data_IF_021503576429
#
_entry.id   IF_021503576429
#
_cell.length_a   1.000
_cell.length_b   1.000
_cell.length_c   1.000
_cell.angle_alpha   90.00
_cell.angle_beta   90.00
_cell.angle_gamma   90.00
#
_symmetry.space_group_name_H-M   'P 1'
#
loop_
_entity.id
_entity.type
_entity.pdbx_description
1 polymer ?
#
# COMPACT_ATOMS: atom_id res chain seq x y z
N UNK A 1 -34.18 18.09 -16.24
CA UNK A 1 -34.93 17.62 -15.23
C UNK A 1 -36.01 17.46 -15.67
N UNK A 2 -36.97 18.29 -16.49
CA UNK A 2 -38.14 18.22 -17.14
C UNK A 2 -38.42 17.15 -18.16
N UNK A 3 -37.21 16.83 -18.57
CA UNK A 3 -37.29 15.58 -19.96
C UNK A 3 -37.23 14.06 -19.25
N UNK A 4 -36.06 14.18 -18.30
CA UNK A 4 -36.12 13.17 -17.09
C UNK A 4 -37.83 12.42 -17.02
N UNK A 5 -38.57 13.49 -15.71
CA UNK A 5 -39.74 13.44 -15.91
C UNK A 5 -40.51 12.79 -16.54
N UNK A 6 -40.62 13.46 -17.92
CA UNK A 6 -41.53 13.02 -19.19
C UNK A 6 -41.16 11.44 -19.78
N UNK A 7 -40.09 11.12 -19.55
CA UNK A 7 -39.43 9.67 -20.21
C UNK A 7 -39.94 8.49 -19.07
N UNK A 8 -40.03 8.68 -18.00
CA UNK A 8 -40.25 8.15 -16.34
C UNK A 8 -41.73 8.07 -16.96
N UNK A 9 -42.32 9.12 -16.91
CA UNK A 9 -44.02 9.13 -16.80
C UNK A 9 -44.20 8.11 -18.19
N UNK A 10 -43.43 8.01 -19.05
CA UNK A 10 -43.80 7.45 -20.63
C UNK A 10 -42.93 5.81 -20.06
N UNK A 11 -42.13 5.65 -19.22
CA UNK A 11 -41.66 4.01 -19.01
C UNK A 11 -40.27 3.76 -19.43
N UNK A 12 -40.09 4.96 -19.74
CA UNK A 12 -39.03 4.89 -20.74
C UNK A 12 -37.37 5.08 -19.65
N UNK A 13 -37.20 4.52 -18.97
CA UNK A 13 -35.91 4.57 -17.50
C UNK A 13 -34.80 4.89 -18.19
N UNK A 14 -34.33 4.00 -19.33
CA UNK A 14 -33.25 4.29 -19.88
C UNK A 14 -32.69 5.65 -20.49
N UNK A 15 -34.12 6.28 -21.35
CA UNK A 15 -34.19 7.51 -21.74
C UNK A 15 -34.14 8.21 -20.34
N UNK A 16 -34.77 8.11 -18.94
CA UNK A 16 -34.72 8.82 -18.37
C UNK A 16 -33.50 9.15 -17.24
N UNK A 17 -32.86 7.83 -17.08
CA UNK A 17 -31.32 7.72 -16.82
C UNK A 17 -30.80 8.66 -17.46
N UNK A 18 -30.45 8.68 -19.00
CA UNK A 18 -29.04 9.32 -19.67
C UNK A 18 -29.54 10.62 -19.49
N UNK A 19 -30.95 11.14 -19.34
CA UNK A 19 -31.20 12.87 -19.43
C UNK A 19 -31.17 13.26 -18.84
N UNK A 20 -30.87 12.22 -17.00
CA UNK A 20 -30.37 12.90 -15.88
C UNK A 20 -28.96 13.15 -15.82
N UNK A 21 -27.92 11.92 -16.48
CA UNK A 21 -26.58 12.00 -16.75
C UNK A 21 -26.06 13.10 -17.55
N UNK A 22 -26.94 13.76 -18.81
CA UNK A 22 -26.59 14.49 -19.22
C UNK A 22 -26.72 16.28 -18.52
N UNK A 23 -27.55 16.31 -17.85
CA UNK A 23 -28.15 17.31 -16.43
C UNK A 23 -26.92 17.50 -15.94
N UNK A 24 -26.35 16.28 -15.34
CA UNK A 24 -24.92 15.89 -14.41
C UNK A 24 -24.12 17.12 -15.22
N UNK A 25 -23.68 16.43 -16.68
CA UNK A 25 -22.18 17.22 -16.67
C UNK A 25 -22.60 18.41 -17.93
N UNK A 26 -23.90 19.17 -17.56
CA UNK A 26 -23.91 20.31 -17.45
C UNK A 26 -23.89 21.14 -16.68
N UNK A 27 -24.41 20.52 -15.14
CA UNK A 27 -24.52 21.37 -13.95
C UNK A 27 -23.75 20.97 -13.22
N UNK A 28 -22.79 20.25 -13.44
CA UNK A 28 -21.50 19.76 -12.54
C UNK A 28 -20.41 21.15 -12.02
N UNK A 29 -20.13 22.07 -12.63
CA UNK A 29 -19.78 23.27 -11.88
C UNK A 29 -20.64 24.29 -11.41
N UNK A 30 -21.68 24.39 -11.60
CA UNK A 30 -23.13 25.21 -10.91
C UNK A 30 -23.76 24.50 -9.59
N UNK A 31 -23.98 23.25 -9.65
CA UNK A 31 -24.59 22.40 -8.60
C UNK A 31 -23.34 22.03 -7.61
N UNK A 32 -24.14 21.74 -6.52
CA UNK A 32 -23.85 21.20 -5.22
C UNK A 32 -23.31 19.93 -5.52
N UNK A 33 -21.87 19.62 -4.42
CA UNK A 33 -21.91 17.89 -4.21
C UNK A 33 -23.02 17.12 -3.98
N UNK A 34 -23.89 17.61 -2.87
CA UNK A 34 -25.00 16.80 -2.80
C UNK A 34 -26.44 16.70 -3.66
N UNK A 35 -26.65 17.70 -4.46
CA UNK A 35 -27.36 17.02 -5.67
C UNK A 35 -27.09 16.28 -6.78
N UNK A 36 -25.50 16.83 -6.84
CA UNK A 36 -24.94 15.94 -8.08
C UNK A 36 -24.85 13.98 -7.27
N UNK A 37 -24.76 14.22 -6.20
CA UNK A 37 -24.60 12.57 -6.11
C UNK A 37 -26.18 11.97 -5.79
N UNK A 38 -27.48 13.03 -5.27
CA UNK A 38 -28.91 12.75 -5.75
C UNK A 38 -29.06 12.44 -6.88
N UNK A 39 -28.39 12.89 -7.89
CA UNK A 39 -28.61 12.71 -9.57
C UNK A 39 -28.25 11.90 -10.07
N UNK A 40 -27.00 11.23 -9.57
CA UNK A 40 -26.14 9.80 -9.38
C UNK A 40 -26.91 9.03 -9.13
N UNK A 41 -27.37 8.85 -7.93
CA UNK A 41 -28.22 7.89 -7.52
C UNK A 41 -29.35 7.48 -7.91
N UNK A 42 -30.08 8.14 -8.21
CA UNK A 42 -31.32 8.60 -9.50
C UNK A 42 -31.24 7.91 -10.73
N UNK A 43 -30.52 8.41 -11.22
CA UNK A 43 -29.87 7.83 -12.46
C UNK A 43 -29.26 6.29 -12.75
N UNK A 44 -28.32 5.82 -11.43
CA UNK A 44 -28.46 4.21 -11.15
C UNK A 44 -29.29 3.60 -11.18
N UNK A 45 -30.45 4.25 -10.22
CA UNK A 45 -31.71 3.18 -9.96
C UNK A 45 -32.53 3.07 -11.39
N UNK A 46 -32.61 4.04 -12.08
CA UNK A 46 -33.40 3.99 -13.18
C UNK A 46 -32.75 2.55 -14.66
N UNK A 47 -31.40 2.98 -14.00
CA UNK A 47 -30.54 2.05 -15.21
C UNK A 47 -30.78 0.65 -14.92
N UNK A 48 -30.64 0.39 -13.51
CA UNK A 48 -31.30 -0.77 -12.86
C UNK A 48 -32.20 -1.13 -13.09
N UNK A 49 -33.44 -0.63 -13.17
CA UNK A 49 -34.88 -0.57 -13.28
C UNK A 49 -34.92 -1.00 -15.06
N UNK A 50 -34.24 -0.73 -15.90
CA UNK A 50 -34.11 -0.96 -17.09
C UNK A 50 -33.31 -2.41 -17.63
N UNK A 51 -32.50 -2.48 -15.99
CA UNK A 51 -31.96 -3.90 -16.29
C UNK A 51 -30.53 -3.65 -17.15
N UNK A 52 -29.81 -2.58 -16.92
CA UNK A 52 -28.42 -2.04 -17.43
C UNK A 52 -27.69 -1.55 -15.89
N UNK A 53 -27.36 -2.52 -15.03
CA UNK A 53 -26.28 -2.36 -14.05
C UNK A 53 -25.03 -1.72 -14.22
N UNK A 54 -24.60 -2.20 -15.90
CA UNK A 54 -23.46 -1.38 -15.76
C UNK A 54 -23.14 0.00 -16.48
N UNK A 55 -24.57 0.30 -16.98
CA UNK A 55 -24.71 1.93 -17.27
C UNK A 55 -25.05 2.71 -15.85
N UNK A 56 -25.52 1.91 -15.05
CA UNK A 56 -25.69 2.08 -13.51
C UNK A 56 -24.55 2.58 -12.72
N UNK A 57 -23.71 1.72 -12.45
CA UNK A 57 -22.22 1.96 -12.06
C UNK A 57 -21.47 3.08 -12.94
N UNK A 58 -21.50 3.03 -14.15
CA UNK A 58 -20.59 4.05 -14.73
C UNK A 58 -21.35 5.42 -14.23
N UNK A 59 -22.26 5.48 -14.23
CA UNK A 59 -23.04 6.94 -14.04
C UNK A 59 -22.13 7.23 -12.77
N UNK A 60 -22.01 6.56 -11.59
CA UNK A 60 -22.01 6.29 -10.10
C UNK A 60 -20.55 7.04 -10.29
N UNK A 61 -19.88 6.41 -11.06
CA UNK A 61 -17.72 6.83 -11.07
C UNK A 61 -17.88 8.02 -11.44
N UNK A 62 -18.51 8.30 -12.58
CA UNK A 62 -18.40 9.37 -13.31
C UNK A 62 -18.61 10.71 -12.40
N UNK A 63 -19.57 10.60 -11.58
CA UNK A 63 -20.35 11.21 -10.77
C UNK A 63 -19.50 11.36 -9.65
N UNK A 64 -19.11 10.64 -9.34
CA UNK A 64 -17.89 10.62 -7.56
C UNK A 64 -16.64 10.96 -8.37
N UNK A 65 -16.44 10.68 -9.29
CA UNK A 65 -14.63 11.54 -10.05
C UNK A 65 -15.04 13.16 -9.82
N UNK A 66 -16.45 13.45 -10.28
CA UNK A 66 -16.38 14.85 -10.35
C UNK A 66 -16.51 15.92 -9.12
N UNK A 67 -16.93 15.04 -7.66
CA UNK A 67 -16.99 15.42 -7.01
C UNK A 67 -16.06 15.55 -5.29
N UNK A 68 -15.05 14.49 -6.58
CA UNK A 68 -13.85 14.10 -5.28
C UNK A 68 -13.34 14.93 -4.44
N UNK A 69 -13.02 16.21 -5.26
CA UNK A 69 -11.64 17.18 -5.36
C UNK A 69 -12.83 18.20 -3.93
N UNK A 70 -14.07 18.29 -4.08
CA UNK A 70 -15.18 19.11 -3.31
C UNK A 70 -15.73 18.44 -2.46
N UNK A 71 -16.14 16.84 -2.25
CA UNK A 71 -16.95 16.69 -1.23
C UNK A 71 -16.36 15.03 -0.91
N UNK A 72 -15.28 14.74 -0.67
CA UNK A 72 -14.41 12.94 -0.98
C UNK A 72 -15.42 11.83 -0.02
N UNK A 73 -16.12 12.36 0.90
CA UNK A 73 -16.79 11.58 1.89
C UNK A 73 -17.83 11.05 0.92
N UNK A 74 -18.73 11.63 -0.14
CA UNK A 74 -19.91 11.36 -0.98
C UNK A 74 -19.01 10.21 -2.11
N UNK A 75 -17.63 11.04 -2.48
CA UNK A 75 -17.59 10.21 -3.52
C UNK A 75 -17.41 8.36 -2.97
N UNK A 76 -16.70 8.59 -2.17
CA UNK A 76 -16.79 7.44 -1.18
C UNK A 76 -17.90 6.33 -1.54
N UNK A 77 -18.71 7.24 -1.20
CA UNK A 77 -20.25 5.86 -1.22
C UNK A 77 -20.63 6.02 -2.75
N UNK A 78 -20.29 6.86 -3.19
CA UNK A 78 -20.91 6.65 -5.02
C UNK A 78 -20.07 5.33 -4.90
N UNK A 79 -18.71 5.17 -5.02
CA UNK A 79 -18.01 4.34 -5.29
C UNK A 79 -18.01 2.65 -5.01
N UNK A 80 -18.43 2.58 -3.71
CA UNK A 80 -19.24 1.80 -2.86
C UNK A 80 -20.66 1.26 -3.76
N UNK A 81 -21.19 2.13 -3.98
CA UNK A 81 -22.43 2.19 -4.24
C UNK A 81 -22.39 1.46 -5.79
N UNK A 82 -20.93 2.09 -6.81
CA UNK A 82 -20.90 1.36 -7.82
C UNK A 82 -20.74 0.23 -8.03
N UNK A 83 -19.39 -0.78 -6.66
CA UNK A 83 -18.93 -1.62 -6.54
C UNK A 83 -20.31 -2.47 -6.50
N UNK A 84 -21.40 -2.27 -5.57
CA UNK A 84 -22.02 -3.39 -5.61
C UNK A 84 -23.00 -3.06 -6.60
N UNK A 85 -23.36 -2.02 -7.36
CA UNK A 85 -24.32 -2.15 -8.67
C UNK A 85 -23.60 -3.55 -9.63
N UNK A 86 -22.21 -3.03 -9.48
CA UNK A 86 -21.55 -3.64 -11.09
C UNK A 86 -21.85 -5.32 -10.39
N UNK A 87 -21.49 -5.89 -9.14
CA UNK A 87 -21.45 -7.17 -8.14
C UNK A 87 -22.70 -7.89 -8.42
N UNK A 88 -23.68 -7.31 -8.66
CA UNK A 88 -25.53 -7.72 -9.01
C UNK A 88 -25.41 -8.24 -10.43
N UNK A 89 -24.72 -6.98 -11.13
CA UNK A 89 -25.33 -7.46 -12.49
C UNK A 89 -24.31 -8.36 -13.50
N UNK A 90 -23.41 -7.50 -13.40
CA UNK A 90 -22.33 -8.47 -14.36
C UNK A 90 -20.47 -7.72 -14.17
N UNK A 91 -19.87 -9.25 -14.42
CA UNK A 91 -17.99 -9.12 -13.94
C UNK A 91 -17.55 -8.35 -13.04
N UNK A 92 -17.14 -9.38 -11.91
CA UNK A 92 -16.07 -9.02 -10.70
C UNK A 92 -14.96 -8.40 -10.93
N UNK A 93 -14.69 -7.93 -12.27
CA UNK A 93 -13.18 -6.90 -12.07
C UNK A 93 -13.82 -5.75 -12.52
N UNK A 94 -14.87 -5.52 -12.77
CA UNK A 94 -15.59 -3.82 -12.56
C UNK A 94 -15.77 -3.37 -11.40
N UNK A 95 -16.28 -4.25 -10.40
CA UNK A 95 -16.52 -4.52 -9.33
C UNK A 95 -15.23 -4.03 -8.71
N UNK A 96 -14.04 -4.50 -8.53
CA UNK A 96 -13.15 -4.53 -7.89
C UNK A 96 -12.16 -2.86 -7.93
N UNK A 97 -12.59 -2.38 -9.17
CA UNK A 97 -11.56 -1.34 -9.78
C UNK A 97 -12.49 0.16 -8.78
N UNK A 98 -13.79 -0.26 -8.46
CA UNK A 98 -14.29 1.01 -8.10
C UNK A 98 -14.09 0.23 -6.43
N UNK A 99 -13.73 -0.97 -5.98
CA UNK A 99 -13.36 -1.11 -4.46
C UNK A 99 -12.40 -0.30 -4.47
N UNK A 100 -11.14 -0.62 -5.40
CA UNK A 100 -9.92 -0.02 -5.69
C UNK A 100 -10.00 1.99 -4.79
N UNK A 101 -10.82 2.25 -5.82
CA UNK A 101 -10.89 4.03 -6.09
C UNK A 101 -11.62 4.28 -4.44
N UNK A 102 -12.07 3.63 -4.31
CA UNK A 102 -12.88 3.94 -2.87
C UNK A 102 -11.88 3.48 -1.53
N UNK A 103 -11.26 1.96 -1.70
CA UNK A 103 -9.81 2.32 -0.77
C UNK A 103 -8.55 3.28 -0.70
N UNK A 104 -8.59 3.93 -1.84
CA UNK A 104 -7.18 5.20 -2.06
C UNK A 104 -8.01 5.84 -1.09
N UNK A 105 -9.61 6.40 -1.42
CA UNK A 105 -10.06 7.80 -0.59
C UNK A 105 -10.10 7.74 0.49
N UNK A 106 -10.21 6.71 1.32
CA UNK A 106 -11.17 5.95 2.43
C UNK A 106 -9.52 6.86 3.33
N UNK A 107 -8.53 5.73 2.89
CA UNK A 107 -6.73 6.20 2.93
C UNK A 107 -6.34 7.79 3.07
N UNK A 108 -6.89 8.05 2.06
CA UNK A 108 -6.96 9.94 2.08
C UNK A 108 -7.09 10.34 3.11
N UNK A 109 -8.48 10.17 3.34
CA UNK A 109 -9.56 10.56 4.73
C UNK A 109 -9.06 10.25 5.58
N UNK A 110 -8.27 9.56 5.55
CA UNK A 110 -7.53 9.22 7.62
C UNK A 110 -8.32 8.14 8.50
N UNK A 111 -9.40 7.10 7.44
CA UNK A 111 -10.41 6.19 8.08
C UNK A 111 -10.33 4.91 7.53
N UNK A 112 -9.05 4.70 8.61
CA UNK A 112 -8.23 3.35 8.23
C UNK A 112 -8.94 2.36 8.69
N UNK A 113 -10.25 2.52 9.54
CA UNK A 113 -11.03 1.34 9.87
C UNK A 113 -11.45 0.19 8.72
N UNK A 114 -12.21 1.55 7.99
CA UNK A 114 -13.13 1.23 6.91
C UNK A 114 -11.90 0.99 5.27
N UNK A 115 -10.75 1.75 5.32
CA UNK A 115 -9.82 1.56 4.03
C UNK A 115 -9.98 -0.32 4.28
N UNK A 116 -9.44 -0.63 5.61
CA UNK A 116 -8.91 -1.73 5.62
C UNK A 116 -9.85 -3.19 5.39
N UNK A 117 -11.25 -2.67 5.64
CA UNK A 117 -12.43 -3.73 4.95
C UNK A 117 -13.06 -3.48 3.65
N UNK A 118 -12.79 -2.05 3.28
CA UNK A 118 -12.26 -2.11 1.76
C UNK A 118 -11.12 -2.77 1.00
N UNK A 119 -10.25 -2.95 1.54
CA UNK A 119 -8.90 -3.75 0.57
C UNK A 119 -9.30 -5.15 1.18
N UNK A 120 -9.53 -5.44 2.46
CA UNK A 120 -9.97 -6.88 2.28
C UNK A 120 -11.00 -7.52 1.63
N UNK A 121 -11.83 -7.06 1.22
CA UNK A 121 -13.45 -7.56 0.24
C UNK A 121 -12.31 -7.31 -1.33
N UNK A 122 -11.56 -6.22 -1.63
CA UNK A 122 -10.63 -6.37 -2.31
C UNK A 122 -9.75 -7.60 -2.89
N UNK A 123 -9.00 -7.78 -1.71
CA UNK A 123 -8.47 -9.30 -2.06
C UNK A 123 -9.12 -10.39 -2.33
N UNK A 124 -10.18 -10.74 -1.22
CA UNK A 124 -11.35 -11.48 -1.38
C UNK A 124 -11.43 -11.51 -2.93
N UNK A 125 -12.34 -10.89 -3.96
CA UNK A 125 -12.66 -10.99 -5.12
C UNK A 125 -11.47 -11.28 -6.12
N UNK A 126 -10.08 -10.54 -5.55
CA UNK A 126 -9.29 -11.38 -6.37
C UNK A 126 -8.54 -12.55 -5.75
N UNK A 127 -8.49 -12.83 -4.97
CA UNK A 127 -8.15 -14.55 -5.12
C UNK A 127 -9.49 -15.29 -5.36
N UNK A 128 -10.99 -14.99 -5.29
CA UNK A 128 -11.64 -15.58 -6.43
C UNK A 128 -11.48 -15.42 -7.58
N UNK A 129 -10.88 -14.73 -8.42
CA UNK A 129 -10.88 -14.42 -9.84
C UNK A 129 -9.35 -15.32 -9.79
N UNK A 130 -8.71 -15.63 -9.21
CA UNK A 130 -7.25 -16.08 -9.63
C UNK A 130 -5.90 -15.22 -9.95
N UNK A 131 -5.92 -13.91 -9.70
CA UNK A 131 -5.23 -12.88 -9.92
C UNK A 131 -4.58 -12.64 -8.77
N UNK A 132 -3.39 -13.65 -7.99
CA UNK A 132 -2.64 -13.00 -6.77
C UNK A 132 -1.24 -11.93 -6.90
N UNK A 133 -0.81 -11.05 -8.32
CA UNK A 133 -0.34 -10.17 -8.86
C UNK A 133 -1.18 -8.73 -7.38
N UNK A 134 -2.00 -8.93 -7.42
CA UNK A 134 -3.08 -7.67 -6.80
C UNK A 134 -3.15 -7.88 -5.63
N UNK A 135 -2.87 -8.98 -5.33
CA UNK A 135 -3.02 -9.20 -3.12
C UNK A 135 -1.77 -8.82 -3.10
N UNK A 136 -0.51 -9.64 -3.53
CA UNK A 136 0.45 -8.72 -2.71
C UNK A 136 0.73 -7.50 -2.75
N UNK A 137 0.23 -6.49 -3.79
CA UNK A 137 0.23 -5.28 -4.02
C UNK A 137 -0.72 -4.54 -2.49
N UNK A 138 -1.78 -5.31 -2.50
CA UNK A 138 -2.95 -5.21 -1.79
C UNK A 138 -2.32 -5.50 -0.21
N UNK A 139 -1.68 -6.45 -0.10
CA UNK A 139 -1.05 -6.95 1.47
C UNK A 139 0.13 -5.81 1.85
N UNK A 140 0.75 -5.02 0.50
CA UNK A 140 1.45 -3.80 1.23
C UNK A 140 0.60 -2.75 1.49
N UNK A 141 -0.27 -2.35 0.97
CA UNK A 141 -1.25 -1.47 1.32
C UNK A 141 -1.94 -1.35 3.08
N UNK A 142 -2.62 -3.04 2.98
CA UNK A 142 -2.87 -3.31 4.29
C UNK A 142 -1.66 -2.94 5.51
N UNK A 143 -0.48 -3.39 5.06
CA UNK A 143 0.44 -3.33 5.88
C UNK A 143 0.60 -2.05 6.18
N UNK A 144 0.80 -1.02 5.04
CA UNK A 144 0.83 0.52 5.63
C UNK A 144 -0.29 1.18 6.27
N UNK A 145 -1.53 0.68 6.42
CA UNK A 145 -2.76 1.16 6.62
C UNK A 145 -2.62 0.72 8.09
N UNK A 146 -1.75 -0.03 8.83
CA UNK A 146 -2.22 -0.52 10.10
C UNK A 146 -1.27 -0.10 10.82
N UNK A 147 0.19 0.09 9.88
CA UNK A 147 1.13 1.00 11.04
C UNK A 147 0.82 2.34 11.24
N UNK A 148 0.46 2.94 9.80
CA UNK A 148 0.07 4.18 10.33
C UNK A 148 -1.21 4.59 11.21
N UNK A 149 -2.27 3.20 11.83
CA UNK A 149 -3.25 3.00 12.76
C UNK A 149 -2.46 3.02 14.16
N UNK A 150 -0.37 2.92 14.27
CA UNK A 150 0.02 2.39 15.27
C UNK A 150 0.09 1.39 15.59
N UNK A 151 -0.70 -0.09 14.90
CA UNK A 151 -0.57 -1.80 15.10
C UNK A 151 0.04 -2.26 14.70
N UNK A 152 1.41 -2.11 14.71
CA UNK A 152 2.54 -3.35 14.19
C UNK A 152 2.26 -4.69 14.24
N UNK A 153 1.35 -5.21 15.15
CA UNK A 153 1.29 -6.60 15.53
C UNK A 153 -0.24 -7.03 14.09
N UNK A 154 -0.79 -6.07 14.21
CA UNK A 154 -2.11 -6.47 13.08
C UNK A 154 -1.24 -6.45 11.69
N UNK A 155 -0.41 -5.62 11.48
CA UNK A 155 0.43 -5.27 10.16
C UNK A 155 1.22 -7.17 9.75
N UNK A 156 2.05 -7.32 10.77
CA UNK A 156 2.47 -8.74 10.83
C UNK A 156 1.74 -9.83 10.68
N UNK A 157 0.48 -9.85 11.54
CA UNK A 157 -0.70 -10.91 11.04
C UNK A 157 -1.06 -10.48 9.46
N UNK A 158 -1.37 -9.18 9.14
CA UNK A 158 -2.04 -9.20 7.50
C UNK A 158 -0.81 -9.73 7.00
N UNK A 159 0.82 -9.84 6.80
CA UNK A 159 1.31 -10.16 6.18
C UNK A 159 1.52 -11.49 6.52
N UNK A 160 1.41 -12.16 7.41
CA UNK A 160 1.52 -14.11 7.51
C UNK A 160 0.46 -14.50 6.80
N UNK A 161 -0.51 -13.43 6.87
CA UNK A 161 -1.94 -13.59 6.21
C UNK A 161 -2.15 -13.75 4.52
N UNK A 162 -1.48 -13.06 3.97
CA UNK A 162 -1.75 -12.57 2.77
C UNK A 162 -0.16 -12.87 1.69
N UNK A 163 0.74 -12.97 2.96
CA UNK A 163 2.19 -12.23 1.78
C UNK A 163 2.53 -13.59 1.67
N UNK A 164 2.41 -14.94 1.23
CA UNK A 164 1.99 -16.17 0.56
C UNK A 164 1.85 -15.72 -0.98
N UNK A 165 1.12 -14.99 -1.14
CA UNK A 165 0.77 -14.17 -2.45
C UNK A 165 1.57 -13.08 -3.23
N UNK A 166 2.99 -12.35 -2.35
CA UNK A 166 3.61 -11.29 -2.52
C UNK A 166 4.90 -12.03 -3.24
N UNK A 167 5.21 -10.83 -4.53
CA UNK A 167 6.23 -10.87 -5.03
C UNK A 167 7.39 -10.82 -4.37
N UNK A 168 8.79 -11.11 -5.29
CA UNK A 168 9.65 -11.46 -4.28
C UNK A 168 10.36 -9.68 -3.70
N UNK A 169 9.90 -8.37 -4.62
CA UNK A 169 9.96 -7.00 -4.16
C UNK A 169 9.29 -6.48 -3.12
N UNK A 170 7.71 -7.04 -2.97
CA UNK A 170 6.92 -7.17 -1.97
C UNK A 170 7.27 -7.52 -0.52
N UNK A 171 7.86 -8.78 -0.75
CA UNK A 171 8.66 -10.04 0.35
C UNK A 171 9.53 -9.07 0.74
N UNK A 172 10.66 -8.92 0.27
CA UNK A 172 11.65 -7.66 0.57
C UNK A 172 11.20 -6.60 1.14
N UNK A 173 10.26 -5.78 0.44
CA UNK A 173 10.38 -4.69 1.30
C UNK A 173 9.63 -4.82 2.81
N UNK A 174 8.20 -5.76 2.94
CA UNK A 174 7.65 -6.25 4.01
C UNK A 174 8.28 -6.40 4.91
N UNK A 175 9.29 -7.61 5.15
CA UNK A 175 10.35 -8.13 5.93
C UNK A 175 11.36 -7.33 6.46
N UNK A 176 11.67 -6.79 5.59
CA UNK A 176 12.57 -5.14 6.08
C UNK A 176 11.47 -3.99 6.98
N UNK A 177 10.12 -3.90 6.40
CA UNK A 177 9.61 -2.94 7.02
C UNK A 177 9.05 -3.48 8.59
N UNK A 178 8.80 -4.58 8.77
CA UNK A 178 8.13 -5.04 9.88
C UNK A 178 9.49 -5.75 10.64
N UNK A 179 10.56 -6.10 10.15
CA UNK A 179 12.02 -6.12 11.03
C UNK A 179 12.65 -4.64 11.30
N UNK A 180 12.18 -3.81 11.10
CA UNK A 180 12.25 -2.36 11.82
C UNK A 180 11.24 -2.25 12.62
N UNK A 181 10.15 -2.24 12.33
CA UNK A 181 9.48 -2.10 13.65
C UNK A 181 9.27 -2.74 14.89
N UNK A 182 9.88 -4.10 14.61
CA UNK A 182 9.88 -5.07 15.49
C UNK A 182 11.28 -4.82 16.75
N UNK A 183 12.57 -4.14 15.61
CA UNK A 183 13.99 -4.06 16.17
C UNK A 183 13.80 -2.60 17.10
N UNK A 184 13.12 -2.09 16.74
CA UNK A 184 12.27 -0.37 17.12
C UNK A 184 13.53 0.21 16.44
N UNK A 185 13.91 -0.34 14.86
CA UNK A 185 14.96 0.80 14.40
C UNK A 185 14.26 2.05 13.16
N UNK A 186 14.25 2.83 14.41
CA UNK A 186 13.57 3.98 13.29
C UNK A 186 14.46 4.31 12.22
N UNK A 187 15.76 4.37 12.26
CA UNK A 187 16.47 4.46 10.47
C UNK A 187 16.20 3.87 9.62
N UNK A 188 16.03 1.97 9.92
CA UNK A 188 15.32 1.31 9.28
C UNK A 188 14.27 1.02 8.30
N UNK A 189 13.33 1.71 9.74
CA UNK A 189 11.97 1.55 9.24
C UNK A 189 11.99 3.03 8.44
N UNK A 190 12.39 4.19 8.27
CA UNK A 190 12.24 5.41 7.58
C UNK A 190 12.98 5.05 6.39
N UNK A 191 13.79 4.48 6.04
CA UNK A 191 14.53 3.66 4.99
C UNK A 191 13.75 2.90 4.01
N UNK A 192 12.88 1.76 4.70
CA UNK A 192 12.24 0.97 4.06
C UNK A 192 10.91 1.30 3.69
N UNK A 193 10.03 2.66 4.29
CA UNK A 193 9.19 3.45 4.14
C UNK A 193 9.25 4.33 2.73
N UNK A 194 11.08 4.69 2.48
CA UNK A 194 11.04 5.60 1.43
C UNK A 194 11.41 4.41 0.61
N UNK A 195 11.15 3.04 0.47
CA UNK A 195 11.69 2.68 -0.53
C UNK A 195 10.97 2.19 -2.22
N UNK A 196 12.19 2.43 -3.41
CA UNK A 196 11.21 2.69 -4.67
C UNK A 196 10.45 2.03 -4.77
N UNK A 197 10.11 0.94 -4.15
CA UNK A 197 8.75 -0.08 -4.29
C UNK A 197 7.42 0.53 -4.12
N UNK A 198 7.33 1.35 -2.86
CA UNK A 198 6.59 2.01 -1.78
C UNK A 198 6.17 3.54 -2.68
N UNK A 199 6.97 4.25 -3.39
CA UNK A 199 7.02 5.12 -3.80
C UNK A 199 6.11 4.88 -5.06
N UNK A 200 6.68 3.90 -5.81
CA UNK A 200 5.68 3.96 -7.25
C UNK A 200 4.58 3.08 -7.19
N UNK A 201 4.09 2.82 -5.83
CA UNK A 201 2.44 2.42 -5.11
C UNK A 201 1.71 3.69 -5.71
N UNK A 202 0.21 3.59 -5.67
CA UNK A 202 -0.89 4.19 -5.78
C UNK A 202 -0.17 5.70 -4.60
N UNK A 203 -0.61 6.63 -5.32
CA UNK A 203 -0.24 8.09 -4.48
C UNK A 203 -1.10 8.50 -3.33
N UNK A 204 -1.42 7.76 -3.05
CA UNK A 204 -2.18 7.94 -1.49
C UNK A 204 -1.37 7.03 -0.93
N UNK A 205 -1.24 5.36 -0.83
CA UNK A 205 -0.21 4.95 0.32
C UNK A 205 1.25 5.62 0.17
N UNK A 206 1.87 5.78 -0.65
CA UNK A 206 2.72 6.40 -0.89
C UNK A 206 3.05 7.36 -0.47
N UNK A 207 1.94 8.52 -0.06
CA UNK A 207 1.78 9.64 0.68
C UNK A 207 1.69 9.13 2.51
N UNK A 208 0.79 8.42 2.44
CA UNK A 208 0.80 7.57 3.41
C UNK A 208 1.72 7.44 4.15
N UNK A 209 2.67 6.80 3.57
CA UNK A 209 3.87 5.55 3.69
C UNK A 209 4.83 7.25 4.69
N UNK A 210 4.83 8.18 4.39
CA UNK A 210 5.55 9.65 4.68
C UNK A 210 4.99 10.13 6.56
N UNK A 211 3.66 9.83 6.80
CA UNK A 211 2.80 10.03 7.58
C UNK A 211 2.90 8.75 8.67
N UNK A 212 3.33 7.38 8.83
CA UNK A 212 3.46 6.81 9.53
C UNK A 212 3.92 7.05 10.73
N UNK A 213 3.65 7.04 12.13
CA UNK A 213 4.75 6.79 13.00
C UNK A 213 5.84 6.22 13.52
N UNK A 214 7.38 5.91 13.25
CA UNK A 214 8.29 5.75 13.41
C UNK A 214 8.19 5.51 14.66
N UNK A 215 9.15 3.61 14.51
CA UNK A 215 9.56 3.21 15.99
C UNK A 215 9.99 4.19 16.68
N UNK A 216 9.47 4.05 18.61
CA UNK A 216 10.13 4.22 19.18
C UNK A 216 12.05 4.02 19.47
N UNK A 217 12.66 4.05 19.17
CA UNK A 217 13.97 3.46 19.21
C UNK A 217 14.75 4.28 20.32
N UNK A 218 15.56 3.64 20.87
CA UNK A 218 16.32 4.50 22.15
C UNK A 218 17.39 5.12 21.39
N UNK A 219 17.38 6.86 21.46
CA UNK A 219 18.20 7.40 20.29
C UNK A 219 19.42 6.75 21.00
N UNK A 220 19.99 6.16 19.66
CA UNK A 220 21.82 6.17 19.73
C UNK A 220 22.19 7.58 20.34
N UNK A 221 23.53 7.60 21.24
CA UNK A 221 24.28 8.39 22.33
C UNK A 221 25.16 8.85 21.01
N UNK A 222 24.67 10.41 20.38
CA UNK A 222 25.28 11.23 19.99
C UNK A 222 26.74 10.85 19.85
N UNK A 223 26.94 9.87 18.15
CA UNK A 223 28.24 9.87 18.38
C UNK A 223 29.17 11.09 17.92
N UNK A 224 30.06 11.28 19.22
CA UNK A 224 30.88 12.05 19.78
C UNK A 224 31.63 12.88 18.47
N UNK A 225 31.65 13.87 17.87
CA UNK A 225 32.21 14.30 16.84
C UNK A 225 33.47 14.67 17.37
N UNK A 226 34.77 13.19 16.68
CA UNK A 226 36.17 13.81 17.04
C UNK A 226 36.20 14.80 16.77
N UNK A 227 36.42 15.68 16.93
CA UNK A 227 37.08 16.66 16.89
C UNK A 227 38.77 16.68 16.79
N UNK A 228 38.67 17.06 15.15
CA UNK A 228 40.35 16.65 14.25
C UNK A 228 41.65 17.28 14.63
N UNK A 229 41.59 17.92 16.22
CA UNK A 229 42.93 18.50 16.74
C UNK A 229 42.65 18.53 18.01
N UNK A 230 42.47 17.16 18.56
CA UNK A 230 43.12 16.67 20.15
C UNK A 230 44.92 16.95 19.49
N UNK A 231 45.25 17.70 20.76
CA UNK A 231 46.70 17.71 20.75
C UNK A 231 46.76 15.92 21.19
N UNK A 232 48.00 15.82 20.93
CA UNK A 232 49.03 14.72 21.73
C UNK A 232 49.53 15.12 22.96
N UNK A 233 48.54 14.54 23.96
CA UNK A 233 48.85 14.70 25.76
C UNK A 233 49.30 13.73 25.84
N UNK A 234 50.80 14.00 25.86
CA UNK A 234 51.81 13.59 26.98
C UNK A 234 52.47 11.82 26.91
N UNK A 235 53.40 11.30 26.86
CA UNK A 235 53.90 10.02 26.72
C UNK A 235 54.68 10.47 28.67
N UNK A 236 54.47 10.03 29.43
CA UNK A 236 54.88 9.61 30.62
C UNK A 236 56.25 8.63 30.56
N UNK A 237 57.33 9.01 30.35
CA UNK A 237 58.38 8.39 30.27
C UNK A 237 59.00 7.52 31.95
N UNK A 238 59.01 6.61 32.30
CA UNK A 238 59.67 6.29 33.44
C UNK A 238 60.37 4.78 32.80
N UNK A 239 61.95 4.75 32.72
CA UNK A 239 62.75 4.15 33.14
C UNK A 239 62.87 3.64 34.30
N UNK A 240 62.99 2.57 34.63
CA UNK A 240 63.33 1.95 36.01
C UNK A 240 63.77 0.20 35.77
N UNK A 241 64.89 0.08 35.80
CA UNK A 241 65.58 -1.20 35.31
C UNK A 241 65.23 -2.27 36.37
N UNK A 242 64.90 -4.11 36.61
CA UNK A 242 65.31 -4.53 37.63
C UNK A 242 64.93 -5.69 36.55
N UNK A 243 65.64 -6.35 36.13
CA UNK A 243 66.10 -8.59 36.01
C UNK A 243 64.73 -9.48 36.53
N UNK A 244 65.00 -10.74 36.04
CA UNK A 244 65.86 -11.49 34.88
C UNK A 244 65.04 -13.07 34.97
N UNK A 245 64.56 -13.43 33.85
CA UNK A 245 64.79 -15.13 33.49
C UNK A 245 63.30 -15.47 33.88
N UNK A 246 63.11 -17.03 33.50
CA UNK A 246 63.49 -17.67 32.65
C UNK A 246 62.81 -18.48 31.17
N UNK A 247 63.61 -19.07 30.55
CA UNK A 247 63.03 -19.56 29.39
C UNK A 247 61.84 -20.82 29.55
N UNK A 248 60.77 -21.00 28.53
CA UNK A 248 60.93 -21.58 27.42
C UNK A 248 60.00 -22.29 25.92
N UNK A 249 60.52 -22.74 25.18
CA UNK A 249 60.38 -23.22 24.23
C UNK A 249 59.25 -23.87 24.08
N UNK A 250 58.44 -23.83 22.76
CA UNK A 250 57.69 -24.74 21.76
C UNK A 250 56.55 -24.06 21.46
N UNK A 251 55.89 -24.04 20.22
CA UNK A 251 56.05 -25.22 18.65
C UNK A 251 54.90 -23.88 17.96
N UNK A 252 55.52 -24.27 16.73
CA UNK A 252 54.88 -23.71 15.07
C UNK A 252 54.61 -24.52 14.88
N UNK A 253 52.78 -23.95 14.58
CA UNK A 253 52.26 -24.55 13.44
C UNK A 253 51.46 -23.41 12.20
N UNK A 254 51.48 -23.01 11.48
CA UNK A 254 50.86 -22.64 10.62
C UNK A 254 50.27 -23.82 9.68
N UNK A 255 48.92 -23.71 9.21
CA UNK A 255 48.24 -24.67 8.31
C UNK A 255 47.93 -23.42 7.10
N UNK A 256 48.64 -23.94 5.92
CA UNK A 256 48.06 -23.31 4.30
C UNK A 256 46.99 -24.04 3.93
N UNK A 257 46.34 -23.11 3.23
CA UNK A 257 45.14 -23.53 2.79
C UNK A 257 45.40 -23.68 0.91
N UNK A 258 45.78 -24.79 0.18
CA UNK A 258 45.11 -25.16 -0.68
C UNK A 258 44.19 -25.50 -1.25
N UNK A 259 43.59 -24.69 -2.25
CA UNK A 259 43.06 -24.29 -3.75
C UNK A 259 42.76 -25.91 -4.16
N UNK A 260 42.17 -26.68 -4.66
CA UNK A 260 42.21 -27.12 -5.83
C UNK A 260 41.11 -27.25 -6.75
N UNK A 261 41.40 -26.54 -7.93
CA UNK A 261 40.51 -26.89 -9.06
C UNK A 261 41.02 -27.86 -10.44
N UNK A 262 39.96 -28.83 -10.61
CA UNK A 262 40.84 -29.11 -12.29
C UNK A 262 39.31 -30.21 -11.81
N UNK A 263 38.43 -30.33 -13.25
CA UNK A 263 38.09 -30.55 -14.66
C UNK A 263 38.41 -31.96 -14.54
N UNK A 264 37.99 -33.07 -15.79
CA UNK A 264 37.17 -32.80 -17.18
C UNK A 264 36.18 -34.23 -17.03
N UNK A 265 35.35 -33.52 -17.78
CA UNK A 265 34.54 -34.16 -19.41
C UNK A 265 34.24 -35.80 -19.57
N UNK A 266 33.25 -35.78 -19.68
CA UNK A 266 32.37 -36.57 -21.17
C UNK A 266 32.09 -37.83 -20.97
N UNK A 267 30.96 -38.29 -21.39
CA UNK A 267 31.00 -39.54 -22.20
C UNK A 267 29.59 -40.16 -21.82
N UNK A 268 28.78 -40.36 -22.75
CA UNK A 268 28.46 -40.69 -24.02
C UNK A 268 27.02 -41.23 -24.26
N UNK A 269 26.57 -40.59 -25.37
CA UNK A 269 24.59 -40.73 -25.71
C UNK A 269 24.42 -42.01 -26.06
N UNK A 270 22.82 -42.31 -25.75
CA UNK A 270 22.35 -42.92 -26.05
C UNK A 270 20.84 -42.98 -25.68
#
# INVERSE_FOLDING_TARGET
MKSAELYEKNRSFFHAAKAIENAVIVSKELSSPEELYNMACNSSSLYQQHGSGDAGANVLDKVAKIIEEKAPDLAVKLFQQAADVSSVESSQHQGTEYISKASRLLVKLERYDEALDSLRREIGFHLESGYTGAVGRLTVAIVLVQLARGDAVAAEKAYKEWGNNCEVPEMQTLEMLLQAYDEEDRDAAKRALASPFIRSMDVEYARLAGTIPLPEGIEPVPKAAVRENAAPSYVSVNIGEGEEANMSRAEVEEIDFADNRKTEEEDDLC
#
